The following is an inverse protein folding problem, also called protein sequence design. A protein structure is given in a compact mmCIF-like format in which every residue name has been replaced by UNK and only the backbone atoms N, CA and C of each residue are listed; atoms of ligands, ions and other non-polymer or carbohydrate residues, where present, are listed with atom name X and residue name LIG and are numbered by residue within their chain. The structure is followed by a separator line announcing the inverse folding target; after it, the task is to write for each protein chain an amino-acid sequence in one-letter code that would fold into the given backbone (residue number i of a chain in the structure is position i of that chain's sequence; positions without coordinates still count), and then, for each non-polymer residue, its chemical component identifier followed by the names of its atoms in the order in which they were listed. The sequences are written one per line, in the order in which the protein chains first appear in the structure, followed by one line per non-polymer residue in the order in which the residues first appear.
data_IF_443566438030
#
_entry.id   IF_443566438030
#
_cell.length_a   1.000
_cell.length_b   1.000
_cell.length_c   1.000
_cell.angle_alpha   90.00
_cell.angle_beta   90.00
_cell.angle_gamma   90.00
#
_symmetry.space_group_name_H-M   'P 1'
#
loop_
_entity.id
_entity.type
_entity.pdbx_description
1 polymer ?
#
# COMPACT_ATOMS: atom_id res chain seq x y z
N UNK A 1 10.54 -9.86 4.01
CA UNK A 1 9.18 -9.61 2.60
C UNK A 1 8.24 -9.56 3.14
N UNK A 2 7.13 -8.43 3.31
CA UNK A 2 5.88 -8.43 3.54
C UNK A 2 4.65 -8.25 2.62
N UNK A 3 4.07 -8.79 2.76
CA UNK A 3 2.40 -8.83 1.65
C UNK A 3 1.01 -8.07 2.67
N UNK A 4 0.48 -7.87 1.65
CA UNK A 4 -0.88 -6.97 2.14
C UNK A 4 -1.97 -7.38 1.13
N UNK A 5 -2.95 -8.45 1.74
CA UNK A 5 -3.70 -8.48 0.90
C UNK A 5 -4.94 -7.55 0.96
N UNK A 6 -5.14 -6.93 -0.27
CA UNK A 6 -6.14 -5.85 -0.34
C UNK A 6 -7.72 -5.88 -1.18
N UNK A 7 -8.68 -5.83 -1.04
CA UNK A 7 -9.76 -6.19 -1.94
C UNK A 7 -9.32 -5.05 -3.21
N UNK A 8 -9.23 -5.23 -4.48
CA UNK A 8 -8.87 -4.44 -5.47
C UNK A 8 -10.10 -3.23 -5.88
N UNK A 9 -11.02 -3.33 -5.22
CA UNK A 9 -11.97 -2.01 -4.67
C UNK A 9 -11.32 -1.01 -4.32
N UNK A 10 -10.26 -0.92 -3.47
CA UNK A 10 -9.59 0.15 -3.20
C UNK A 10 -8.56 0.95 -4.06
N UNK A 11 -8.22 -0.15 -4.93
CA UNK A 11 -7.39 0.42 -6.63
C UNK A 11 -7.83 1.82 -6.86
N UNK A 12 -7.23 2.57 -6.92
CA UNK A 12 -7.87 3.82 -7.39
C UNK A 12 -7.31 3.54 -9.00
N UNK A 13 -8.39 3.60 -9.88
CA UNK A 13 -8.35 3.30 -11.38
C UNK A 13 -7.47 4.34 -12.11
N UNK A 14 -7.34 5.77 -11.56
CA UNK A 14 -6.75 6.69 -11.99
C UNK A 14 -4.87 6.49 -11.58
N UNK A 15 -4.25 6.04 -13.09
CA UNK A 15 -2.70 6.24 -12.63
C UNK A 15 -2.24 7.58 -12.14
N UNK A 16 -1.72 8.53 -11.45
CA UNK A 16 -1.00 9.35 -11.13
C UNK A 16 0.23 9.44 -12.50
N UNK A 17 0.46 10.12 -12.74
CA UNK A 17 1.63 10.53 -13.79
C UNK A 17 2.51 10.30 -12.94
N UNK A 18 3.93 9.38 -13.11
CA UNK A 18 4.53 9.11 -12.54
C UNK A 18 5.01 8.86 -11.59
N UNK A 19 3.72 8.46 -10.84
CA UNK A 19 3.58 7.72 -9.46
C UNK A 19 2.48 6.24 -9.28
N UNK A 20 2.03 5.93 -10.47
CA UNK A 20 1.63 4.50 -10.54
C UNK A 20 -0.18 4.98 -10.28
N UNK A 21 -0.48 3.49 -9.89
CA UNK A 21 -1.79 3.18 -8.96
C UNK A 21 -2.16 3.68 -7.65
N UNK A 22 -2.93 3.90 -6.65
CA UNK A 22 -2.66 4.20 -5.70
C UNK A 22 -3.78 3.59 -5.06
N UNK A 23 -3.56 3.21 -3.63
CA UNK A 23 -4.48 2.69 -2.77
C UNK A 23 -4.65 2.98 -1.42
N UNK A 24 -5.91 3.38 -0.82
CA UNK A 24 -5.79 3.95 0.32
C UNK A 24 -5.68 2.94 1.92
N UNK A 25 -4.80 2.76 2.65
CA UNK A 25 -5.64 2.41 3.63
C UNK A 25 -5.57 3.22 5.13
N UNK A 26 -6.68 2.58 5.59
CA UNK A 26 -7.35 3.27 6.68
C UNK A 26 -7.20 2.19 8.17
N UNK A 27 -7.78 2.99 9.44
CA UNK A 27 -7.99 2.44 10.74
C UNK A 27 -6.11 1.70 10.79
N UNK A 28 -4.92 2.25 10.24
CA UNK A 28 -3.86 1.34 10.79
C UNK A 28 -3.52 1.63 12.16
N UNK A 29 -2.97 0.55 12.79
CA UNK A 29 -2.64 0.83 14.43
C UNK A 29 -1.25 1.00 14.22
N UNK A 30 -0.64 1.58 15.27
CA UNK A 30 0.64 2.08 15.15
C UNK A 30 1.90 0.86 14.28
N UNK A 31 1.52 -0.19 15.41
CA UNK A 31 2.27 -1.42 15.18
C UNK A 31 2.35 -1.79 14.09
N UNK A 32 1.18 -1.56 13.46
CA UNK A 32 0.65 -2.01 11.78
C UNK A 32 1.33 -1.09 11.01
N UNK A 33 1.58 0.39 11.21
CA UNK A 33 1.79 0.98 10.67
C UNK A 33 3.31 0.83 10.48
N UNK A 34 4.06 0.78 11.84
CA UNK A 34 5.68 1.08 11.84
C UNK A 34 6.23 -0.76 11.16
N UNK A 35 5.07 -1.54 11.24
CA UNK A 35 5.60 -2.69 10.11
C UNK A 35 5.62 -2.38 8.41
N UNK A 36 4.48 -1.68 8.23
CA UNK A 36 4.55 -0.96 6.41
C UNK A 36 6.14 -0.58 6.63
N UNK A 37 5.89 0.90 7.36
CA UNK A 37 7.10 1.45 7.16
C UNK A 37 8.28 1.08 6.96
N UNK A 38 8.70 0.19 7.94
CA UNK A 38 9.89 -0.76 8.02
C UNK A 38 10.25 -1.36 6.61
N UNK A 39 9.28 -2.29 6.04
CA UNK A 39 8.98 -3.05 5.36
C UNK A 39 8.95 -2.50 3.86
N UNK A 40 8.35 -0.86 3.79
CA UNK A 40 8.85 -0.04 2.78
C UNK A 40 10.39 0.28 2.71
N UNK A 41 10.55 0.66 3.81
CA UNK A 41 12.04 1.22 3.68
C UNK A 41 13.40 -0.19 3.07
N UNK A 42 13.07 -1.15 3.35
CA UNK A 42 13.88 -2.50 3.18
C UNK A 42 13.30 -2.85 1.39
N UNK A 43 12.45 -1.97 0.97
CA UNK A 43 12.02 -2.35 -0.47
C UNK A 43 11.41 -3.82 -0.50
N UNK A 44 10.84 -3.94 0.86
CA UNK A 44 10.40 -5.36 1.04
C UNK A 44 8.57 -5.50 0.96
N UNK A 45 8.20 -4.58 0.76
CA UNK A 45 6.15 -4.21 0.91
C UNK A 45 5.43 -4.43 -0.91
N UNK A 46 4.89 -5.47 -0.70
CA UNK A 46 4.11 -5.94 -1.60
C UNK A 46 2.59 -6.29 -1.86
N UNK A 47 1.59 -5.78 -2.55
CA UNK A 47 0.26 -5.73 -2.45
C UNK A 47 -0.14 -7.13 -3.45
N UNK A 48 -1.21 -7.72 -2.35
CA UNK A 48 -1.69 -9.39 -3.76
C UNK A 48 -3.27 -8.54 -3.48
N UNK A 49 -3.83 -8.81 -4.38
CA UNK A 49 -5.82 -8.28 -4.57
C UNK A 49 -6.31 -10.08 -4.06
N UNK A 50 -7.36 -9.47 -3.15
CA UNK A 50 -7.92 -10.72 -2.70
C UNK A 50 -8.56 -11.31 -4.21
N UNK A 51 -8.73 -11.29 -5.15
CA UNK A 51 -9.43 -11.64 -6.74
C UNK A 51 -8.35 -11.67 -7.10
N UNK A 52 -7.06 -11.74 -6.70
CA UNK A 52 -6.03 -12.65 -7.94
C UNK A 52 -5.16 -13.14 -6.75
N UNK A 53 -5.21 -14.45 -6.43
CA UNK A 53 -4.15 -15.09 -5.39
C UNK A 53 -2.85 -15.47 -6.66
N UNK A 54 -1.76 -15.00 -6.06
CA UNK A 54 -0.13 -15.19 -6.65
C UNK A 54 -0.04 -14.41 -7.34
N UNK A 55 -0.34 -12.96 -7.44
CA UNK A 55 -0.01 -12.15 -7.97
C UNK A 55 0.42 -10.89 -7.05
N UNK A 56 1.72 -10.84 -7.01
CA UNK A 56 2.30 -9.75 -5.71
C UNK A 56 2.76 -8.61 -6.87
N UNK A 57 2.38 -7.25 -6.36
CA UNK A 57 2.72 -6.03 -6.72
C UNK A 57 3.74 -5.24 -5.53
N UNK A 58 4.85 -4.63 -6.23
CA UNK A 58 5.68 -4.28 -5.45
C UNK A 58 4.73 -2.78 -5.08
N UNK A 59 5.07 -1.98 -3.80
CA UNK A 59 4.98 -1.10 -3.41
C UNK A 59 6.25 0.19 -4.02
N UNK A 60 6.13 0.98 -5.13
CA UNK A 60 6.64 1.88 -5.28
C UNK A 60 6.93 2.90 -4.62
N UNK A 61 5.82 3.76 -3.88
CA UNK A 61 6.01 5.30 -3.21
C UNK A 61 4.55 4.43 -1.98
N UNK A 62 5.11 5.28 -0.63
CA UNK A 62 4.08 5.69 0.67
C UNK A 62 4.00 7.11 0.32
N UNK A 63 2.92 7.12 1.01
CA UNK A 63 2.59 8.48 1.56
C UNK A 63 1.40 8.45 2.88
N UNK A 64 2.19 8.98 3.97
CA UNK A 64 1.49 9.12 4.83
C UNK A 64 0.48 10.38 5.00
N UNK A 65 -0.73 10.34 5.74
CA UNK A 65 -1.53 11.34 5.88
C UNK A 65 -1.04 12.51 7.25
N UNK A 66 -0.96 13.63 6.64
CA UNK A 66 -0.47 14.50 7.68
C UNK A 66 -1.28 14.56 8.78
N UNK A 67 -2.81 14.48 8.56
CA UNK A 67 -3.91 14.85 9.21
C UNK A 67 -4.01 13.66 9.83
N UNK A 68 -4.26 12.48 9.47
CA UNK A 68 -4.37 11.21 10.37
C UNK A 68 -3.86 10.29 10.02
N UNK A 69 -3.16 10.44 11.34
CA UNK A 69 -2.08 9.23 11.32
C UNK A 69 -2.01 7.10 11.03
N UNK A 70 -3.42 7.00 11.29
CA UNK A 70 -4.11 5.97 11.02
C UNK A 70 -4.76 5.60 9.54
N UNK A 71 -3.66 6.63 8.41
CA UNK A 71 -4.11 6.30 7.29
C UNK A 71 -2.87 6.52 6.66
N UNK A 72 -2.53 5.82 5.60
CA UNK A 72 -1.82 5.46 4.71
C UNK A 72 -2.13 5.43 3.12
N UNK A 73 -1.27 6.23 2.25
CA UNK A 73 -1.46 5.67 0.63
C UNK A 73 -0.69 4.97 0.07
N UNK A 74 -0.71 3.62 -0.25
CA UNK A 74 0.64 3.30 -1.06
C UNK A 74 0.36 3.09 -2.79
N UNK A 75 1.01 3.14 -3.30
CA UNK A 75 1.40 3.42 -4.30
C UNK A 75 2.09 1.96 -5.31
N UNK A 76 1.31 1.67 -6.02
CA UNK A 76 2.17 0.35 -7.14
C UNK A 76 2.19 0.87 -8.56
N UNK A 77 2.93 0.31 -9.67
CA UNK A 77 2.77 0.02 -11.24
C UNK A 77 1.55 -0.80 -11.54
#
# INVERSE_FOLDING_TARGET
MKMIKLPRQLLNPTALPGMGRSMELYHLEAPQRAAINDAFSRKELYIEFEDEDGTAYPVINLWADPHNPSRLTLFIE
#
